data_IF_062108211353
#
_entry.id   IF_062108211353
#
_cell.length_a   1.000
_cell.length_b   1.000
_cell.length_c   1.000
_cell.angle_alpha   90.00
_cell.angle_beta   90.00
_cell.angle_gamma   90.00
#
_symmetry.space_group_name_H-M   'P 1'
#
loop_
_entity.id
_entity.type
_entity.pdbx_description
1 polymer ?
#
# COMPACT_ATOMS: atom_id res chain seq x y z
N UNK A 1 -33.12 1.12 -4.61
CA UNK A 1 -32.09 1.21 -5.42
C UNK A 1 -30.88 0.83 -4.47
N UNK A 2 -30.04 -0.07 -4.16
CA UNK A 2 -29.00 -0.26 -3.58
C UNK A 2 -27.85 0.23 -4.08
N UNK A 3 -27.19 0.89 -3.00
CA UNK A 3 -26.47 1.87 -2.61
C UNK A 3 -24.88 1.60 -3.05
N UNK A 4 -24.87 1.28 -4.30
CA UNK A 4 -23.71 1.24 -4.92
C UNK A 4 -22.32 1.30 -4.32
N UNK A 5 -21.84 2.49 -3.85
CA UNK A 5 -21.24 3.13 -3.48
C UNK A 5 -20.99 2.67 -2.17
N UNK A 6 -21.65 2.39 -1.06
CA UNK A 6 -21.64 1.41 0.05
C UNK A 6 -21.14 0.10 0.34
N UNK A 7 -21.80 -0.83 -1.04
CA UNK A 7 -21.26 -2.11 -1.26
C UNK A 7 -19.53 -1.88 -1.43
N UNK A 8 -19.54 -1.27 -2.37
CA UNK A 8 -18.22 -1.16 -2.90
C UNK A 8 -17.44 -0.99 -1.98
N UNK A 9 -17.52 0.06 -0.74
CA UNK A 9 -16.70 0.39 0.11
C UNK A 9 -16.65 -0.94 1.23
N UNK A 10 -17.69 -1.43 1.19
CA UNK A 10 -17.65 -2.56 2.05
C UNK A 10 -16.49 -3.86 1.64
N UNK A 11 -16.65 -4.15 -0.03
CA UNK A 11 -15.90 -4.94 -0.33
C UNK A 11 -14.90 -4.59 -0.29
N UNK A 12 -14.67 -3.19 -0.60
CA UNK A 12 -12.93 -2.70 -0.43
C UNK A 12 -12.15 -2.96 0.96
N UNK A 13 -12.94 -2.74 2.32
CA UNK A 13 -13.13 -2.49 3.43
C UNK A 13 -12.44 -4.30 4.20
N UNK A 14 -13.36 -5.14 3.93
CA UNK A 14 -12.99 -6.59 3.25
C UNK A 14 -11.78 -7.30 2.41
N UNK A 15 -11.45 -6.69 1.31
CA UNK A 15 -9.90 -6.33 0.48
C UNK A 15 -9.18 -6.34 1.83
N UNK A 16 -9.06 -4.77 2.25
CA UNK A 16 -7.79 -4.40 3.11
C UNK A 16 -7.30 -5.43 4.12
N UNK A 17 -8.80 -6.16 4.81
CA UNK A 17 -8.49 -7.40 5.76
C UNK A 17 -8.13 -8.30 5.38
N UNK A 18 -8.33 -8.98 4.17
CA UNK A 18 -8.14 -10.34 3.45
C UNK A 18 -6.78 -9.98 2.96
N UNK A 19 -6.30 -8.95 2.61
CA UNK A 19 -4.52 -8.74 1.70
C UNK A 19 -3.70 -8.24 3.02
N UNK A 20 -3.99 -8.19 4.22
CA UNK A 20 -3.79 -7.26 5.36
C UNK A 20 -2.72 -6.16 5.25
N UNK A 21 -3.86 -5.22 4.30
CA UNK A 21 -2.89 -3.90 4.02
C UNK A 21 -3.26 -2.89 5.16
N UNK A 22 -2.10 -2.27 5.55
CA UNK A 22 -2.55 -1.45 6.36
C UNK A 22 -2.26 0.16 6.08
N UNK A 23 -3.46 0.69 5.94
CA UNK A 23 -3.85 2.02 6.05
C UNK A 23 -3.04 2.86 6.80
N UNK A 24 -2.61 3.75 6.41
CA UNK A 24 -1.29 5.31 7.14
C UNK A 24 -2.80 5.91 8.09
N UNK A 25 -4.00 6.01 7.68
CA UNK A 25 -5.14 6.84 8.65
C UNK A 25 -6.39 6.23 8.14
N UNK A 26 -7.43 7.37 8.42
CA UNK A 26 -9.16 6.63 8.07
C UNK A 26 -9.40 6.78 6.63
N UNK A 27 -8.49 7.69 5.81
CA UNK A 27 -8.93 7.24 4.33
C UNK A 27 -8.64 5.91 3.51
N UNK A 28 -8.18 5.94 2.55
CA UNK A 28 -7.33 4.74 1.29
C UNK A 28 -6.32 5.57 0.81
N UNK A 29 -5.68 6.66 1.08
CA UNK A 29 -4.16 6.78 0.40
C UNK A 29 -3.56 5.99 1.64
N UNK A 30 -2.21 5.86 1.26
CA UNK A 30 -0.93 4.76 1.53
C UNK A 30 -1.57 3.63 2.07
N UNK A 31 -2.08 2.90 1.72
CA UNK A 31 -2.44 1.49 1.98
C UNK A 31 -1.33 0.73 1.79
N UNK A 32 -0.76 0.43 2.74
CA UNK A 32 0.35 -0.50 2.91
C UNK A 32 0.37 -1.73 2.59
N UNK A 33 1.37 -2.07 1.52
CA UNK A 33 0.94 -3.40 0.68
C UNK A 33 2.43 -4.55 1.22
N UNK A 34 2.34 -5.26 1.89
CA UNK A 34 3.39 -6.26 1.78
C UNK A 34 3.60 -7.06 0.43
N UNK A 35 5.20 -6.92 -0.28
CA UNK A 35 5.14 -7.51 -1.83
C UNK A 35 4.54 -8.59 -2.38
N UNK A 36 4.41 -9.60 -1.17
CA UNK A 36 3.46 -10.77 -1.62
C UNK A 36 2.07 -11.03 -1.30
N UNK A 37 1.52 -9.58 -1.43
CA UNK A 37 0.02 -9.45 -1.58
C UNK A 37 -0.44 -8.55 -2.61
N UNK A 38 0.84 -8.21 -3.19
CA UNK A 38 0.39 -6.40 -4.31
C UNK A 38 -0.16 -7.44 -5.42
N UNK A 39 -0.06 -8.54 -5.80
CA UNK A 39 -0.43 -8.90 -6.71
C UNK A 39 -2.18 -9.25 -7.05
N UNK A 40 -2.28 -10.24 -5.77
CA UNK A 40 -3.87 -10.11 -5.38
C UNK A 40 -4.90 -8.99 -5.56
N UNK A 41 -4.14 -8.15 -4.45
CA UNK A 41 -4.88 -6.65 -4.12
C UNK A 41 -5.47 -6.42 -5.03
N UNK A 42 -4.22 -5.89 -6.15
CA UNK A 42 -4.27 -5.03 -7.21
C UNK A 42 -5.55 -5.53 -8.20
N UNK A 43 -4.96 -6.98 -8.22
CA UNK A 43 -6.85 -7.83 -9.29
C UNK A 43 -7.80 -7.58 -8.80
N UNK A 44 -7.73 -7.74 -7.16
CA UNK A 44 -9.08 -7.41 -7.04
C UNK A 44 -9.71 -6.27 -6.91
N UNK A 45 -8.78 -5.11 -6.79
CA UNK A 45 -9.13 -3.90 -6.93
C UNK A 45 -9.65 -3.27 -8.31
N UNK A 46 -8.79 -4.31 -9.09
CA UNK A 46 -9.85 -3.87 -10.61
C UNK A 46 -11.02 -4.25 -10.85
N UNK A 47 -11.04 -5.34 -10.53
CA UNK A 47 -12.18 -6.27 -10.01
C UNK A 47 -13.66 -5.48 -9.35
N UNK A 48 -13.28 -4.69 -8.72
CA UNK A 48 -14.05 -3.62 -8.02
C UNK A 48 -14.09 -2.19 -8.53
N UNK A 49 -13.46 -2.19 -9.36
CA UNK A 49 -13.68 -0.90 -10.22
C UNK A 49 -12.72 0.30 -9.80
N UNK A 50 -11.88 0.01 -8.43
CA UNK A 50 -11.58 1.29 -7.89
C UNK A 50 -9.50 1.05 -8.55
N UNK A 51 -9.33 2.58 -9.17
CA UNK A 51 -7.92 2.54 -9.61
C UNK A 51 -7.33 2.99 -8.33
N UNK A 52 -5.88 2.81 -8.88
CA UNK A 52 -4.56 3.19 -8.24
C UNK A 52 -4.29 4.93 -8.76
N UNK A 53 -3.83 5.77 -8.21
CA UNK A 53 -3.31 6.93 -8.44
C UNK A 53 -2.28 6.99 -8.35
N UNK A 54 -1.66 6.54 -7.35
CA UNK A 54 -0.19 6.72 -7.09
C UNK A 54 0.41 5.65 -6.22
N UNK A 55 1.81 5.37 -6.56
CA UNK A 55 2.41 4.10 -5.76
C UNK A 55 3.25 5.00 -4.43
N UNK A 56 3.69 4.76 -3.02
CA UNK A 56 4.60 5.77 -2.39
C UNK A 56 5.37 4.34 -1.74
N UNK A 57 6.40 4.50 -0.97
CA UNK A 57 7.16 3.52 -0.56
C UNK A 57 7.52 3.82 1.07
N UNK A 58 7.36 2.55 1.16
CA UNK A 58 7.39 2.41 2.71
C UNK A 58 8.56 1.50 3.55
N UNK A 59 8.48 1.56 4.34
CA UNK A 59 10.12 0.32 5.05
C UNK A 59 9.24 0.00 6.33
N UNK A 60 9.59 -1.61 6.26
CA UNK A 60 8.96 -2.78 7.44
C UNK A 60 10.25 -2.52 8.44
N UNK A 61 10.12 -1.94 9.52
CA UNK A 61 10.93 -1.96 10.83
C UNK A 61 10.99 -2.89 11.67
N UNK A 62 10.80 -4.12 11.65
CA UNK A 62 10.88 -5.37 12.11
C UNK A 62 11.72 -4.82 13.82
N UNK A 63 10.70 -5.11 15.27
CA UNK A 63 11.44 -5.31 16.27
C UNK A 63 12.26 -5.88 16.37
N UNK A 64 13.46 -5.61 16.96
CA UNK A 64 14.73 -6.93 17.40
C UNK A 64 15.41 -6.86 16.18
N UNK A 65 15.52 -6.55 15.16
CA UNK A 65 16.34 -6.43 14.45
C UNK A 65 17.68 -5.53 14.26
N UNK A 66 18.93 -6.45 14.32
CA UNK A 66 19.90 -5.28 14.59
C UNK A 66 19.73 -4.37 13.23
N UNK A 67 19.90 -2.97 13.74
CA UNK A 67 20.50 -1.73 12.52
C UNK A 67 21.06 -2.37 11.56
N UNK A 68 22.08 -2.66 11.54
CA UNK A 68 23.45 -3.59 10.86
C UNK A 68 22.88 -3.66 9.70
N UNK A 69 21.94 -4.21 9.34
CA UNK A 69 21.18 -4.66 8.08
C UNK A 69 20.95 -3.95 6.90
N UNK A 70 20.67 -2.82 6.97
CA UNK A 70 19.94 -1.76 6.66
C UNK A 70 18.29 -1.91 6.55
N UNK A 71 17.48 -0.77 6.89
CA UNK A 71 17.79 0.81 6.98
C UNK A 71 16.96 1.43 7.65
N UNK A 72 17.84 2.74 8.48
CA UNK A 72 16.89 3.14 9.28
C UNK A 72 16.32 4.86 8.82
N UNK A 73 15.68 4.12 7.32
CA UNK A 73 15.09 5.19 6.80
C UNK A 73 13.34 5.50 7.08
N UNK A 74 13.57 7.31 6.83
CA UNK A 74 12.15 7.39 6.71
C UNK A 74 11.37 8.47 7.59
N UNK A 75 10.05 8.74 7.47
CA UNK A 75 9.73 10.12 8.22
C UNK A 75 8.82 9.31 9.57
N UNK A 76 9.00 7.81 9.79
CA UNK A 76 8.04 7.30 10.62
C UNK A 76 6.51 6.96 10.19
N UNK A 77 5.25 6.14 10.85
CA UNK A 77 4.43 5.75 10.42
C UNK A 77 3.72 4.80 11.69
N UNK A 78 2.63 4.44 10.64
CA UNK A 78 1.53 3.20 12.02
C UNK A 78 2.55 2.23 12.32
N UNK A 79 2.30 1.71 13.99
CA UNK A 79 2.63 0.67 14.03
C UNK A 79 1.63 -0.78 13.31
N UNK A 80 2.58 -1.85 12.57
CA UNK A 80 1.76 -2.60 12.01
C UNK A 80 0.86 -3.13 12.57
N UNK A 81 -0.66 -3.72 11.90
CA UNK A 81 -1.33 -4.71 12.78
C UNK A 81 -1.26 -6.06 12.69
N UNK A 82 -0.56 -6.19 11.61
CA UNK A 82 -0.94 -7.71 10.89
C UNK A 82 0.71 -8.11 11.25
N UNK A 83 1.83 -7.51 11.49
CA UNK A 83 3.23 -8.23 10.97
C UNK A 83 3.44 -7.07 12.70
N UNK A 84 5.11 -7.88 12.62
CA UNK A 84 5.41 -7.45 13.83
C UNK A 84 6.52 -5.89 13.52
N UNK A 85 6.10 -4.96 14.16
CA UNK A 85 7.19 -3.59 13.47
C UNK A 85 6.15 -2.16 13.25
N UNK A 86 6.92 -1.40 13.04
CA UNK A 86 6.61 0.11 12.72
C UNK A 86 6.66 -0.08 11.08
N UNK A 87 6.04 0.67 10.70
CA UNK A 87 6.08 0.91 9.23
C UNK A 87 6.70 1.98 9.05
N UNK A 88 7.72 3.00 8.39
CA UNK A 88 8.17 3.77 7.80
C UNK A 88 8.10 4.77 6.70
N UNK A 89 7.79 6.10 6.62
CA UNK A 89 7.42 6.65 5.41
C UNK A 89 8.85 6.79 4.45
N UNK A 90 8.91 6.79 3.11
CA UNK A 90 10.50 6.96 2.53
C UNK A 90 9.92 8.16 1.52
N UNK A 91 9.64 8.91 2.09
CA UNK A 91 9.20 10.63 1.59
C UNK A 91 10.51 10.96 0.98
N UNK A 92 11.94 10.53 0.68
CA UNK A 92 12.62 10.79 -0.08
C UNK A 92 12.78 10.41 -1.02
N UNK A 93 11.98 8.90 -1.50
CA UNK A 93 11.59 8.19 -2.79
C UNK A 93 10.41 9.06 -3.60
N UNK A 94 10.35 9.41 -4.45
CA UNK A 94 9.47 9.76 -5.25
C UNK A 94 8.07 8.87 -5.71
N UNK A 95 7.05 9.31 -5.53
CA UNK A 95 6.17 8.79 -5.75
C UNK A 95 5.82 8.19 -7.40
N UNK A 96 5.13 7.48 -7.75
CA UNK A 96 5.26 6.80 -9.28
C UNK A 96 3.56 7.27 -9.21
N UNK A 97 3.25 8.15 -10.10
CA UNK A 97 1.65 8.05 -10.56
C UNK A 97 1.14 6.98 -11.66
N UNK A 98 0.16 6.27 -11.23
CA UNK A 98 0.06 5.00 -12.14
C UNK A 98 -1.48 5.42 -13.06
N UNK A 99 -1.48 4.90 -13.84
CA UNK A 99 -2.32 5.33 -15.23
C UNK A 99 -3.37 4.16 -15.40
N UNK A 100 -3.42 2.95 -14.99
CA UNK A 100 -3.76 1.61 -15.28
C UNK A 100 -3.48 0.99 -14.25
N UNK A 101 -4.10 -0.09 -13.33
CA UNK A 101 -4.15 -0.89 -12.40
C UNK A 101 -2.83 -2.21 -13.61
N UNK A 102 -3.48 -2.12 -14.62
CA UNK A 102 -2.99 -3.18 -14.93
C UNK A 102 -1.04 -3.23 -15.23
N UNK A 103 -0.63 -1.97 -15.41
CA UNK A 103 0.84 -1.49 -15.27
C UNK A 103 1.36 -1.42 -13.49
N UNK A 104 0.52 -1.76 -12.97
CA UNK A 104 1.08 -2.26 -11.36
C UNK A 104 2.37 -3.16 -10.99
N UNK A 105 1.63 -4.05 -11.26
CA UNK A 105 2.28 -5.97 -11.71
C UNK A 105 3.39 -5.46 -11.99
N UNK A 106 3.50 -5.19 -13.46
CA UNK A 106 4.83 -5.02 -14.12
C UNK A 106 5.50 -3.94 -13.47
N UNK A 107 5.37 -3.30 -13.16
CA UNK A 107 6.02 -1.96 -12.47
C UNK A 107 7.11 -2.38 -11.13
N UNK A 108 5.43 -2.80 -10.16
CA UNK A 108 6.69 -2.90 -9.57
C UNK A 108 7.94 -4.52 -8.93
N UNK A 109 7.44 -5.42 -9.82
CA UNK A 109 7.97 -6.68 -10.16
C UNK A 109 9.42 -6.47 -11.09
N UNK A 110 9.18 -6.28 -12.25
CA UNK A 110 9.69 -5.87 -13.04
C UNK A 110 11.01 -4.55 -13.31
N UNK A 111 9.89 -3.02 -13.15
CA UNK A 111 10.54 -2.20 -13.33
C UNK A 111 11.21 -1.51 -12.13
N UNK A 112 10.55 -1.65 -11.15
CA UNK A 112 11.01 -0.55 -9.89
C UNK A 112 12.47 -1.40 -9.39
N UNK A 113 12.54 -2.88 -9.30
CA UNK A 113 13.64 -3.31 -8.97
C UNK A 113 15.61 -2.77 -9.91
N UNK A 114 15.04 -1.99 -11.20
CA UNK A 114 16.21 -2.28 -12.33
C UNK A 114 15.90 -0.13 -12.32
N UNK A 115 15.45 0.53 -11.04
CA UNK A 115 15.46 1.89 -11.26
C UNK A 115 16.68 2.26 -9.94
N UNK A 116 17.41 3.47 -10.35
CA UNK A 116 18.49 3.77 -8.65
C UNK A 116 17.96 4.37 -7.90
N UNK A 117 16.65 4.73 -7.65
CA UNK A 117 16.33 4.58 -6.24
C UNK A 117 15.89 3.07 -5.49
N UNK A 118 16.16 1.91 -6.09
CA UNK A 118 15.69 0.86 -5.56
C UNK A 118 16.33 0.52 -4.55
N UNK A 119 15.94 0.10 -3.54
CA UNK A 119 15.90 -0.61 -2.14
C UNK A 119 15.35 -2.01 -1.99
N UNK A 120 15.63 -2.96 -1.60
CA UNK A 120 15.37 -4.47 -1.62
C UNK A 120 13.89 -4.10 -0.89
N UNK A 121 14.41 -3.93 0.76
CA UNK A 121 13.59 -3.57 1.58
C UNK A 121 12.26 -2.81 1.49
N UNK A 122 11.87 -2.07 0.71
CA UNK A 122 11.45 -1.33 0.07
C UNK A 122 9.92 -2.03 0.09
N UNK A 123 8.49 -1.36 0.45
CA UNK A 123 7.56 -1.98 0.16
C UNK A 123 6.32 -0.78 -0.35
N UNK A 124 5.69 -1.46 -1.36
CA UNK A 124 4.83 -0.30 -2.16
C UNK A 124 3.09 0.09 -0.97
N UNK A 125 2.92 1.06 -1.17
CA UNK A 125 1.64 1.84 -0.50
C UNK A 125 0.91 2.13 -1.29
N UNK A 126 -0.25 1.86 -1.71
CA UNK A 126 -1.42 2.48 -2.85
C UNK A 126 -2.46 3.42 -2.50
N UNK A 127 -2.53 4.55 -3.43
CA UNK A 127 -3.45 5.64 -3.11
C UNK A 127 -4.73 5.37 -4.04
N UNK A 128 -5.82 5.15 -3.42
CA UNK A 128 -7.08 4.68 -3.94
C UNK A 128 -7.90 5.72 -4.73
N UNK A 129 -8.53 5.84 -6.17
CA UNK A 129 -9.37 6.73 -6.49
C UNK A 129 -10.41 6.49 -6.04
N UNK A 130 -11.15 6.95 -4.79
CA UNK A 130 -12.23 6.58 -4.30
C UNK A 130 -12.56 8.30 -3.51
N UNK A 131 -14.42 7.98 -2.80
CA UNK A 131 -14.38 9.76 -2.37
C UNK A 131 -13.63 9.56 -1.17
N UNK A 132 -13.36 11.18 -0.84
CA UNK A 132 -12.72 11.69 0.22
C UNK A 132 -13.57 11.62 1.64
N UNK A 133 -14.71 11.39 1.73
CA UNK A 133 -15.39 10.88 3.06
C UNK A 133 -15.25 9.85 3.50
N UNK A 134 -14.90 9.00 2.59
CA UNK A 134 -15.00 7.27 2.66
C UNK A 134 -14.00 7.05 4.18
N UNK A 135 -13.84 6.28 4.90
CA UNK A 135 -13.95 5.84 6.20
C UNK A 135 -13.45 4.26 6.08
N UNK A 136 -12.15 3.97 5.96
CA UNK A 136 -11.65 2.21 6.27
C UNK A 136 -12.14 2.08 7.90
N UNK A 137 -12.27 1.12 7.64
CA UNK A 137 -12.44 -0.04 9.24
C UNK A 137 -11.40 -0.31 9.90
N UNK A 138 -10.32 -0.44 9.29
CA UNK A 138 -9.01 -0.81 9.58
C UNK A 138 -7.88 0.18 9.98
N UNK A 139 -8.33 0.27 11.16
CA UNK A 139 -7.27 1.39 12.27
C UNK A 139 -7.00 0.86 13.38
#
# INVERSE_FOLDING_TARGET
MINTDEETKKALDKLLLTYKIQPVGWGYIDCICIKENVFEFINSLTELGIKVTDITWWYHCVIGEKKEKGCPHGGGGPMSKYFDGWFSEMYQIPNIKVKDNKEINSYVFNEWPNTSDYLPCLIPAFWLDVPDDWRNTVR
#
